data_IF_812622408787
#
_entry.id   IF_812622408787
#
_cell.length_a   1.000
_cell.length_b   1.000
_cell.length_c   1.000
_cell.angle_alpha   90.00
_cell.angle_beta   90.00
_cell.angle_gamma   90.00
#
_symmetry.space_group_name_H-M   'P 1'
#
loop_
_entity.id
_entity.type
_entity.pdbx_description
1 polymer ?
#
# COMPACT_ATOMS: atom_id res chain seq x y z
N UNK A 1 9.03 -8.65 -6.90
CA UNK A 1 9.41 -9.23 -5.73
C UNK A 1 11.08 -9.64 -5.69
N UNK A 2 12.07 -10.33 -6.12
CA UNK A 2 13.40 -10.60 -5.79
C UNK A 2 14.15 -8.87 -5.51
N UNK A 3 13.88 -7.69 -6.43
CA UNK A 3 14.59 -6.97 -5.49
C UNK A 3 14.00 -6.07 -4.22
N UNK A 4 12.40 -6.40 -4.14
CA UNK A 4 11.67 -6.14 -2.62
C UNK A 4 12.40 -6.56 -1.75
N UNK A 5 12.89 -8.46 -2.52
CA UNK A 5 13.52 -9.46 -1.17
C UNK A 5 14.91 -9.28 -0.63
N UNK A 6 15.66 -8.75 -1.63
CA UNK A 6 17.07 -8.13 -1.71
C UNK A 6 17.10 -6.85 -0.80
N UNK A 7 16.07 -5.96 -0.88
CA UNK A 7 16.35 -4.87 0.06
C UNK A 7 15.82 -4.56 1.35
N UNK A 8 15.01 -5.83 1.63
CA UNK A 8 14.02 -6.03 3.08
C UNK A 8 15.42 -6.20 4.02
N UNK A 9 14.87 -5.48 4.99
CA UNK A 9 16.30 -5.11 6.12
C UNK A 9 15.58 -6.10 7.55
N UNK A 10 13.97 -6.33 7.35
CA UNK A 10 13.18 -6.86 8.31
C UNK A 10 13.90 -8.00 8.73
N UNK A 11 13.82 -8.95 9.60
CA UNK A 11 14.43 -10.07 10.41
C UNK A 11 13.13 -10.92 10.87
N UNK A 12 12.88 -11.84 10.64
CA UNK A 12 11.86 -12.65 11.29
C UNK A 12 11.83 -12.62 12.95
N UNK A 13 11.11 -12.39 13.60
CA UNK A 13 10.79 -13.05 15.09
C UNK A 13 10.94 -14.15 14.81
N UNK A 14 10.03 -15.05 14.47
CA UNK A 14 9.97 -16.34 14.89
C UNK A 14 11.03 -17.01 13.86
N UNK A 15 12.56 -17.39 14.29
CA UNK A 15 14.02 -17.70 13.57
C UNK A 15 14.33 -18.88 14.23
N UNK A 16 14.97 -19.40 13.51
CA UNK A 16 16.03 -20.19 13.81
C UNK A 16 17.64 -19.79 14.00
N UNK A 17 18.25 -21.04 14.39
CA UNK A 17 19.38 -20.33 14.70
C UNK A 17 20.32 -20.05 13.56
N UNK A 18 19.87 -20.09 12.30
CA UNK A 18 20.68 -19.48 11.28
C UNK A 18 19.78 -18.13 10.39
N UNK A 19 19.26 -17.93 11.20
CA UNK A 19 17.83 -16.64 11.19
C UNK A 19 16.73 -16.84 10.12
N UNK A 20 16.66 -18.21 9.75
CA UNK A 20 15.21 -18.48 8.85
C UNK A 20 13.97 -18.51 9.53
N UNK A 21 13.21 -18.04 8.43
CA UNK A 21 11.60 -17.81 9.43
C UNK A 21 11.20 -19.23 9.79
N UNK A 22 10.69 -19.28 11.27
CA UNK A 22 9.56 -20.77 11.40
C UNK A 22 8.78 -20.28 11.36
N UNK A 23 7.73 -19.47 10.65
CA UNK A 23 6.53 -19.46 9.96
C UNK A 23 6.12 -20.00 8.42
N UNK A 24 6.34 -21.35 8.26
CA UNK A 24 6.02 -22.08 7.51
C UNK A 24 5.04 -22.33 6.92
N UNK A 25 4.91 -21.86 5.79
CA UNK A 25 3.46 -22.33 5.17
C UNK A 25 3.62 -23.61 3.80
N UNK A 26 2.55 -24.43 3.80
CA UNK A 26 2.75 -25.81 3.18
C UNK A 26 1.45 -26.13 2.81
N UNK A 27 1.29 -26.79 2.56
CA UNK A 27 -0.31 -27.70 2.28
C UNK A 27 -0.89 -27.73 2.99
N UNK A 28 -0.61 -27.55 4.49
CA UNK A 28 -2.10 -27.59 5.56
C UNK A 28 -1.61 -26.13 6.10
N UNK A 29 -3.06 -25.85 6.80
CA UNK A 29 -3.19 -24.79 7.38
C UNK A 29 -2.09 -24.55 8.34
N UNK A 30 -1.54 -22.63 7.99
CA UNK A 30 -0.75 -22.69 9.26
C UNK A 30 -1.42 -21.40 9.39
N UNK A 31 -0.72 -21.46 10.81
CA UNK A 31 -1.09 -19.90 11.60
C UNK A 31 -0.19 -19.11 11.87
N UNK A 32 -0.14 -18.14 11.85
CA UNK A 32 1.05 -16.43 11.62
C UNK A 32 -0.17 -15.67 12.56
N UNK A 33 1.01 -15.39 14.24
CA UNK A 33 0.19 -14.61 14.96
C UNK A 33 0.46 -13.14 15.17
N UNK A 34 -0.43 -12.10 15.19
CA UNK A 34 -0.34 -10.99 14.65
C UNK A 34 1.35 -9.95 15.09
N UNK A 35 1.03 -10.85 16.94
CA UNK A 35 2.35 -10.13 17.50
C UNK A 35 4.40 -11.10 17.06
N UNK A 36 3.81 -11.84 15.97
CA UNK A 36 5.01 -12.43 15.40
C UNK A 36 5.60 -11.75 14.14
N UNK A 37 5.00 -10.11 14.35
CA UNK A 37 6.28 -9.89 12.84
C UNK A 37 7.05 -9.55 13.74
N UNK A 38 8.09 -9.18 11.81
CA UNK A 38 9.82 -9.17 11.99
C UNK A 38 9.80 -8.02 13.17
N UNK A 39 11.01 -8.42 13.38
CA UNK A 39 12.09 -7.58 14.02
C UNK A 39 12.32 -6.26 12.97
N UNK A 40 12.61 -5.45 12.81
CA UNK A 40 13.56 -3.94 12.18
C UNK A 40 12.86 -2.81 12.40
N UNK A 41 12.23 -2.22 13.11
CA UNK A 41 11.96 -1.06 13.50
C UNK A 41 10.78 0.08 12.77
N UNK A 42 10.50 0.91 12.62
CA UNK A 42 9.85 1.70 11.94
C UNK A 42 10.17 1.69 10.90
N UNK A 43 9.29 1.83 9.80
CA UNK A 43 9.75 1.80 8.46
C UNK A 43 9.82 0.51 7.52
N UNK A 44 10.49 -0.13 7.99
CA UNK A 44 11.42 -1.30 8.32
C UNK A 44 10.35 -2.64 7.75
N UNK A 45 9.93 -2.60 9.27
CA UNK A 45 9.24 -4.27 9.64
C UNK A 45 7.70 -4.02 9.98
N UNK A 46 7.35 -2.88 10.47
CA UNK A 46 6.07 -1.68 10.57
C UNK A 46 6.02 -0.51 10.36
N UNK A 47 4.73 0.39 10.38
CA UNK A 47 4.49 1.47 10.76
C UNK A 47 3.09 1.97 11.10
N UNK A 48 3.44 2.45 12.47
CA UNK A 48 2.48 2.71 13.43
C UNK A 48 2.31 4.08 13.67
N UNK A 49 1.45 4.75 13.34
CA UNK A 49 1.36 6.03 13.27
C UNK A 49 1.18 6.74 15.21
N UNK A 50 0.73 5.73 15.77
CA UNK A 50 0.45 6.02 17.07
C UNK A 50 1.33 5.19 18.10
N UNK A 51 2.50 5.09 17.76
CA UNK A 51 3.63 4.29 18.55
C UNK A 51 2.79 4.22 19.97
N UNK A 52 2.84 3.23 20.39
CA UNK A 52 2.21 2.55 22.01
C UNK A 52 2.58 0.85 22.47
N UNK A 53 2.41 1.10 23.66
CA UNK A 53 2.47 -0.05 24.60
C UNK A 53 1.43 -0.05 24.85
N UNK A 54 0.90 -1.50 24.07
CA UNK A 54 -0.62 -2.27 24.85
C UNK A 54 -0.81 -2.79 25.75
N UNK A 55 0.29 -2.90 26.67
CA UNK A 55 -0.02 -3.42 28.41
C UNK A 55 0.65 -4.51 28.61
N UNK A 56 1.19 -5.64 27.09
CA UNK A 56 1.53 -6.55 27.33
C UNK A 56 2.64 -6.83 27.00
N UNK A 57 3.40 -7.25 27.83
CA UNK A 57 5.39 -7.75 27.34
C UNK A 57 5.59 -8.79 26.79
N UNK A 58 5.23 -9.15 25.05
CA UNK A 58 5.45 -10.21 24.47
C UNK A 58 6.46 -10.14 23.63
N UNK A 59 7.57 -8.99 23.36
CA UNK A 59 8.55 -8.91 22.71
C UNK A 59 9.24 -7.39 23.14
N UNK A 60 10.87 -7.57 22.58
CA UNK A 60 11.49 -6.21 23.27
C UNK A 60 11.35 -5.08 22.28
N UNK A 61 10.64 -5.33 20.67
CA UNK A 61 10.45 -3.92 20.04
C UNK A 61 9.57 -3.72 20.11
N UNK A 62 9.60 -1.99 20.70
CA UNK A 62 8.76 -1.60 21.14
C UNK A 62 8.04 -0.84 19.78
N UNK A 63 7.20 0.38 19.76
CA UNK A 63 6.05 1.08 18.76
C UNK A 63 5.50 0.50 18.12
N UNK A 64 4.44 -1.03 18.69
CA UNK A 64 3.52 -1.59 17.71
C UNK A 64 2.83 -2.01 19.39
N UNK A 65 1.55 -1.54 19.89
CA UNK A 65 0.91 -1.81 20.77
C UNK A 65 0.15 -3.41 20.79
N UNK A 66 1.19 -4.44 21.19
CA UNK A 66 0.49 -5.73 21.92
C UNK A 66 -0.42 -5.66 22.60
N UNK A 67 -0.94 -6.26 22.59
CA UNK A 67 -2.30 -6.66 24.07
C UNK A 67 -2.35 -7.59 24.02
N UNK A 68 -3.53 -7.83 25.81
CA UNK A 68 -3.91 -9.00 25.88
C UNK A 68 -5.33 -9.23 26.65
N UNK A 69 -5.88 -9.81 25.72
CA UNK A 69 -7.42 -9.74 25.88
C UNK A 69 -7.90 -11.38 26.11
N UNK A 70 -8.08 -12.06 27.68
CA UNK A 70 -8.23 -12.88 28.26
C UNK A 70 -7.14 -13.84 27.69
N UNK A 71 -7.25 -14.97 26.94
CA UNK A 71 -6.31 -15.60 26.20
C UNK A 71 -5.53 -15.27 24.90
N UNK A 72 -6.23 -14.50 24.44
CA UNK A 72 -5.92 -13.84 23.09
C UNK A 72 -4.75 -12.80 22.87
N UNK A 73 -4.02 -13.04 22.61
CA UNK A 73 -2.48 -11.72 22.21
C UNK A 73 -2.91 -11.16 21.15
N UNK A 74 -2.77 -9.93 20.81
CA UNK A 74 -3.07 -9.34 19.51
C UNK A 74 -2.51 -8.05 19.47
N UNK A 75 -2.50 -7.14 18.51
CA UNK A 75 -2.22 -5.64 18.04
C UNK A 75 -3.66 -4.80 18.02
N UNK A 76 -3.10 -3.95 19.31
CA UNK A 76 -4.32 -2.64 19.12
C UNK A 76 -3.45 -1.53 18.87
N UNK A 77 -4.78 -0.88 19.52
CA UNK A 77 -4.04 1.06 18.93
C UNK A 77 -3.56 1.24 17.65
N UNK A 78 -4.62 0.57 16.45
CA UNK A 78 -4.05 0.61 14.73
C UNK A 78 -4.80 1.37 14.05
N UNK A 79 -4.34 2.50 13.82
CA UNK A 79 -4.51 3.93 13.14
C UNK A 79 -4.46 3.44 11.48
N UNK A 80 -5.11 4.59 10.63
CA UNK A 80 -5.34 4.40 9.23
C UNK A 80 -3.86 4.23 8.27
N UNK A 81 -3.48 3.80 7.78
CA UNK A 81 -2.28 3.54 7.22
C UNK A 81 -0.83 2.84 7.90
N UNK A 82 -1.18 1.89 9.17
CA UNK A 82 -0.73 1.32 9.95
C UNK A 82 -0.41 0.08 8.98
N UNK A 83 0.64 -0.59 9.11
CA UNK A 83 1.23 -1.64 8.35
C UNK A 83 2.04 -2.72 9.03
N UNK A 84 2.44 -4.13 9.36
CA UNK A 84 2.81 -5.04 9.65
C UNK A 84 3.88 -6.04 8.41
N UNK A 85 4.98 -6.10 8.55
CA UNK A 85 5.16 -7.47 7.45
C UNK A 85 5.79 -8.50 8.61
N UNK A 86 5.69 -9.79 7.75
CA UNK A 86 6.16 -11.30 8.47
C UNK A 86 6.76 -11.70 7.32
N UNK A 87 7.96 -12.38 7.62
CA UNK A 87 8.59 -13.04 6.69
C UNK A 87 8.16 -14.66 6.96
N UNK A 88 7.68 -15.18 5.60
CA UNK A 88 7.02 -16.15 5.38
C UNK A 88 8.14 -17.28 5.15
N UNK A 89 8.28 -18.55 5.21
CA UNK A 89 8.81 -19.77 4.62
C UNK A 89 7.79 -20.71 4.17
N UNK A 90 8.04 -20.07 2.34
CA UNK A 90 7.10 -21.52 1.73
C UNK A 90 7.89 -22.58 1.09
N UNK A 91 6.91 -24.01 1.52
CA UNK A 91 7.30 -25.47 1.27
C UNK A 91 7.02 -25.89 0.15
N UNK A 92 5.97 -25.33 -0.31
CA UNK A 92 4.38 -25.59 -1.46
C UNK A 92 4.32 -24.78 -2.29
N UNK A 93 4.83 -24.29 -3.79
CA UNK A 93 4.12 -23.46 -4.13
C UNK A 93 2.22 -23.87 -4.44
N UNK A 94 1.66 -22.48 -4.75
CA UNK A 94 -0.12 -22.48 -4.87
C UNK A 94 -0.60 -21.29 -4.61
N UNK A 95 -2.05 -21.37 -5.34
CA UNK A 95 -2.70 -20.44 -4.64
C UNK A 95 -3.20 -20.53 -2.91
N UNK A 96 -3.04 -19.58 -2.34
CA UNK A 96 -3.12 -19.62 -0.65
C UNK A 96 -4.75 -18.63 -0.58
N UNK A 97 -5.27 -18.75 0.33
CA UNK A 97 -6.24 -18.06 0.98
C UNK A 97 -5.74 -17.49 2.18
N UNK A 98 -6.27 -16.26 2.95
CA UNK A 98 -6.01 -16.23 4.24
C UNK A 98 -7.13 -15.73 4.95
N UNK A 99 -7.05 -16.22 5.88
CA UNK A 99 -8.23 -16.10 7.10
C UNK A 99 -8.10 -14.61 8.38
N UNK A 100 -8.47 -14.11 8.54
CA UNK A 100 -7.91 -12.49 9.00
C UNK A 100 -8.66 -12.49 10.39
N UNK A 101 -8.25 -13.31 11.23
CA UNK A 101 -9.13 -12.92 12.75
C UNK A 101 -8.80 -11.69 13.08
N UNK A 102 -9.93 -10.76 13.06
CA UNK A 102 -9.74 -9.74 13.69
C UNK A 102 -11.18 -8.85 14.07
N UNK A 103 -11.26 -7.67 14.68
CA UNK A 103 -12.63 -6.61 14.90
C UNK A 103 -11.82 -5.12 14.68
N UNK A 104 -13.00 -4.37 13.93
CA UNK A 104 -13.20 -2.97 14.81
C UNK A 104 -14.35 -2.75 15.10
N UNK A 105 -14.64 -1.86 15.84
CA UNK A 105 -15.88 -1.11 16.39
C UNK A 105 -16.01 -0.04 16.37
N UNK A 106 -15.26 0.58 14.79
CA UNK A 106 -15.01 2.20 14.17
C UNK A 106 -16.25 2.06 12.66
N UNK A 107 -17.02 1.18 12.93
CA UNK A 107 -18.08 1.10 11.53
C UNK A 107 -17.15 0.45 10.12
N UNK A 108 -17.13 0.79 9.01
CA UNK A 108 -16.47 0.52 7.81
C UNK A 108 -15.01 0.49 7.96
N UNK A 109 -14.20 -0.24 8.36
CA UNK A 109 -12.60 -0.33 8.13
C UNK A 109 -12.45 -1.25 7.05
N UNK A 110 -11.66 -1.28 6.22
CA UNK A 110 -10.49 -2.16 5.29
C UNK A 110 -9.00 -2.40 5.76
N UNK A 111 -8.99 -3.58 4.90
CA UNK A 111 -6.94 -4.09 5.07
C UNK A 111 -7.30 -4.75 3.99
N UNK A 112 -5.65 -5.28 3.05
CA UNK A 112 -5.53 -5.66 2.44
C UNK A 112 -3.99 -6.43 2.41
N UNK A 113 -3.18 -7.11 1.88
CA UNK A 113 -2.04 -8.11 2.02
C UNK A 113 -1.03 -7.37 1.01
N UNK A 114 0.40 -7.38 0.67
CA UNK A 114 0.66 -7.08 -0.05
C UNK A 114 2.13 -9.04 0.08
N UNK A 115 2.36 -9.26 -1.23
CA UNK A 115 3.12 -10.03 -1.20
C UNK A 115 4.35 -9.90 -1.63
N UNK A 116 5.81 -9.82 -1.24
CA UNK A 116 6.94 -9.41 -1.87
C UNK A 116 7.05 -7.66 -2.44
N UNK A 117 5.86 -6.74 -1.47
CA UNK A 117 5.84 -5.47 -2.26
C UNK A 117 4.62 -5.12 -3.08
N UNK A 118 4.20 -6.13 -3.81
CA UNK A 118 3.08 -6.64 -4.71
C UNK A 118 1.51 -6.68 -3.66
N UNK A 119 0.51 -6.08 -4.02
CA UNK A 119 -0.77 -6.28 -3.77
C UNK A 119 -1.35 -7.87 -4.29
N UNK A 120 -1.96 -8.57 -2.75
CA UNK A 120 -2.00 -9.56 -2.93
C UNK A 120 -3.81 -9.90 -2.72
N UNK A 121 -4.72 -10.52 -3.63
CA UNK A 121 -6.08 -10.99 -3.10
C UNK A 121 -6.72 -10.16 -3.15
N UNK A 122 -7.94 -9.65 -2.68
CA UNK A 122 -8.87 -8.69 -2.56
C UNK A 122 -8.75 -7.65 -1.04
N UNK A 123 -9.49 -6.52 -1.17
CA UNK A 123 -9.52 -5.58 -0.11
C UNK A 123 -11.04 -5.99 0.67
N UNK A 124 -10.53 -6.34 1.80
CA UNK A 124 -12.06 -6.90 2.53
C UNK A 124 -12.32 -5.48 3.72
N UNK A 125 -13.61 -5.80 4.34
CA UNK A 125 -14.08 -5.12 5.05
C UNK A 125 -13.94 -5.89 6.55
N UNK A 126 -13.04 -5.54 7.63
CA UNK A 126 -13.26 -6.37 8.95
C UNK A 126 -14.40 -6.49 9.49
N UNK A 127 -14.79 -7.23 10.34
CA UNK A 127 -15.60 -7.83 11.03
C UNK A 127 -16.02 -6.70 12.17
N UNK A 128 -17.22 -6.08 12.20
CA UNK A 128 -17.48 -5.22 13.29
C UNK A 128 -18.16 -5.84 14.39
N UNK A 129 -17.40 -5.73 15.27
CA UNK A 129 -17.69 -6.08 16.93
C UNK A 129 -17.43 -5.68 18.22
N UNK A 130 -17.34 -5.95 19.17
CA UNK A 130 -16.29 -5.24 20.47
C UNK A 130 -15.33 -5.81 20.35
N UNK A 131 -14.29 -4.67 20.69
CA UNK A 131 -12.78 -4.56 20.42
C UNK A 131 -11.89 -5.75 20.49
N UNK A 132 -12.51 -7.06 21.66
CA UNK A 132 -12.14 -8.08 22.25
C UNK A 132 -13.07 -9.33 21.73
N UNK A 133 -13.60 -8.74 20.72
CA UNK A 133 -14.29 -10.32 19.94
C UNK A 133 -13.41 -10.87 18.93
N UNK A 134 -12.46 -11.72 18.99
CA UNK A 134 -11.61 -12.52 17.93
C UNK A 134 -12.14 -13.66 17.36
N UNK A 135 -13.40 -14.05 17.66
CA UNK A 135 -14.20 -15.23 17.05
C UNK A 135 -14.95 -15.29 14.85
N UNK A 136 -14.21 -13.77 15.16
CA UNK A 136 -14.88 -13.32 13.57
C UNK A 136 -13.70 -13.82 12.52
N UNK A 137 -13.84 -13.92 11.39
CA UNK A 137 -13.05 -14.06 10.32
C UNK A 137 -13.15 -13.49 8.98
N UNK A 138 -12.00 -12.84 8.58
CA UNK A 138 -12.54 -12.55 6.85
C UNK A 138 -11.12 -13.08 6.07
N UNK A 139 -11.91 -13.62 5.11
CA UNK A 139 -11.03 -14.28 4.08
C UNK A 139 -10.86 -13.63 2.84
N UNK A 140 -9.40 -13.85 2.50
CA UNK A 140 -8.79 -13.06 1.51
C UNK A 140 -8.66 -14.15 0.27
N UNK A 141 -8.77 -14.48 -0.80
CA UNK A 141 -8.68 -15.34 -1.49
C UNK A 141 -7.36 -14.91 -2.62
N UNK A 142 -6.91 -16.00 -3.41
CA UNK A 142 -5.95 -16.02 -4.55
C UNK A 142 -4.71 -15.04 -4.54
N UNK A 143 -4.15 -15.57 -3.30
CA UNK A 143 -2.46 -15.15 -2.93
C UNK A 143 -1.66 -16.28 -3.63
N UNK A 144 -1.17 -15.89 -4.44
CA UNK A 144 -0.37 -16.56 -5.19
C UNK A 144 1.34 -16.45 -4.23
N UNK A 145 1.69 -17.96 -4.03
CA UNK A 145 2.88 -18.15 -3.40
C UNK A 145 3.45 -18.84 -4.17
N UNK A 146 5.02 -18.54 -4.91
CA UNK A 146 5.87 -19.67 -4.86
C UNK A 146 6.87 -20.08 -3.69
N UNK A 147 7.46 -21.27 -4.14
CA UNK A 147 8.17 -21.74 -2.97
C UNK A 147 9.29 -20.84 -2.30
N UNK A 148 9.84 -20.68 -1.70
CA UNK A 148 11.05 -19.66 -0.98
C UNK A 148 10.66 -18.83 0.11
N UNK A 149 11.14 -17.65 0.26
CA UNK A 149 11.36 -16.81 1.16
C UNK A 149 10.27 -15.91 1.02
N UNK A 150 9.32 -15.35 1.23
CA UNK A 150 8.70 -14.29 1.04
C UNK A 150 8.29 -13.80 1.85
N UNK A 151 7.70 -12.08 1.41
CA UNK A 151 7.60 -11.43 2.73
C UNK A 151 5.59 -10.79 2.79
N UNK A 152 4.91 -11.46 3.93
CA UNK A 152 3.55 -10.49 3.47
C UNK A 152 3.15 -9.36 4.52
N UNK A 153 2.69 -8.59 4.09
CA UNK A 153 2.64 -7.17 4.14
C UNK A 153 1.24 -6.89 5.00
N UNK A 154 0.24 -6.80 5.86
CA UNK A 154 -0.66 -6.36 6.20
C UNK A 154 -1.38 -4.97 6.32
N UNK A 155 -1.75 -4.43 5.78
CA UNK A 155 -2.24 -2.75 6.01
C UNK A 155 -3.76 -2.32 6.19
N UNK A 156 -3.98 -1.57 6.62
CA UNK A 156 -5.60 -1.12 7.05
C UNK A 156 -5.77 0.41 7.23
N UNK A 157 -7.23 0.62 6.74
CA UNK A 157 -7.41 1.89 6.38
C UNK A 157 -7.99 2.66 7.76
N UNK A 158 -8.09 2.06 8.99
CA UNK A 158 -8.86 2.37 10.40
C UNK A 158 -8.10 1.79 11.41
N UNK A 159 -8.74 1.53 12.30
CA UNK A 159 -8.54 0.80 13.74
C UNK A 159 -9.11 -0.41 13.83
N UNK A 160 -8.16 -1.41 13.80
CA UNK A 160 -8.73 -2.44 13.94
C UNK A 160 -7.74 -3.11 15.17
N UNK A 161 -8.59 -4.33 15.71
CA UNK A 161 -7.63 -4.87 16.54
C UNK A 161 -7.33 -6.29 16.00
N UNK A 162 -5.85 -6.77 15.38
CA UNK A 162 -5.63 -7.72 15.13
C UNK A 162 -4.92 -9.39 15.81
N UNK A 163 -5.96 -10.09 15.61
CA UNK A 163 -5.41 -11.40 16.24
C UNK A 163 -4.53 -12.38 15.64
N UNK A 164 -4.82 -12.66 14.51
CA UNK A 164 -3.94 -13.67 13.92
C UNK A 164 -4.50 -14.00 12.18
N UNK A 165 -3.71 -14.36 11.64
CA UNK A 165 -3.84 -15.05 10.21
C UNK A 165 -3.72 -16.95 9.91
N UNK A 166 -4.74 -17.48 9.44
CA UNK A 166 -4.46 -18.52 8.95
C UNK A 166 -4.60 -18.50 7.59
N UNK A 167 -3.44 -19.19 6.95
CA UNK A 167 -3.02 -19.45 5.81
C UNK A 167 -3.37 -20.92 5.27
N UNK A 168 -3.93 -20.71 4.35
CA UNK A 168 -4.57 -22.41 3.49
C UNK A 168 -4.14 -22.33 2.67
N UNK A 169 -3.87 -23.66 2.07
CA UNK A 169 -3.45 -23.62 0.46
C UNK A 169 -4.91 -24.27 -0.44
N UNK A 170 -5.35 -23.45 -1.40
CA UNK A 170 -6.56 -23.72 -2.05
C UNK A 170 -6.29 -23.97 -3.42
N UNK A 171 -5.26 -23.81 -4.26
CA UNK A 171 -5.11 -24.58 -5.39
C UNK A 171 -3.59 -24.41 -6.09
N UNK A 172 -3.53 -24.20 -7.35
CA UNK A 172 -2.28 -24.47 -7.76
C UNK A 172 -1.60 -23.06 -8.31
N UNK A 173 -0.32 -23.01 -7.80
CA UNK A 173 0.50 -21.87 -8.53
C UNK A 173 0.52 -21.17 -9.67
N UNK A 174 -0.05 -20.21 -10.39
CA UNK A 174 -0.17 -19.57 -11.37
C UNK A 174 0.62 -18.30 -12.04
N UNK A 175 1.38 -18.38 -10.71
CA UNK A 175 2.22 -17.31 -10.85
C UNK A 175 2.02 -15.50 -11.26
N UNK A 176 0.71 -15.55 -11.17
CA UNK A 176 0.12 -14.21 -10.96
C UNK A 176 -0.47 -13.52 -9.46
N UNK A 177 0.15 -12.59 -9.07
CA UNK A 177 -1.00 -12.50 -8.26
C UNK A 177 -2.01 -11.56 -8.62
N UNK A 178 -3.14 -11.49 -8.42
CA UNK A 178 -4.33 -11.04 -8.36
C UNK A 178 -4.47 -10.02 -7.50
N UNK A 179 -3.62 -8.67 -7.33
CA UNK A 179 -3.78 -8.12 -6.56
C UNK A 179 -5.40 -7.13 -7.36
N UNK A 180 -5.33 -6.30 -6.09
CA UNK A 180 -6.94 -5.33 -6.10
C UNK A 180 -6.87 -4.68 -6.46
N UNK A 181 -7.17 -4.31 -8.22
CA UNK A 181 -5.77 -3.06 -8.97
C UNK A 181 -7.18 -1.60 -8.81
N UNK A 182 -8.00 -1.78 -7.45
CA UNK A 182 -8.80 -0.44 -7.05
C UNK A 182 -7.69 0.33 -6.37
N UNK A 183 -6.76 -0.10 -5.55
CA UNK A 183 -5.92 0.51 -4.36
C UNK A 183 -4.60 0.86 -5.37
N UNK A 184 -3.84 1.08 -5.98
CA UNK A 184 -2.78 1.52 -6.78
C UNK A 184 -2.41 2.87 -6.05
N UNK A 185 -2.72 3.55 -4.58
CA UNK A 185 -2.45 4.75 -4.14
C UNK A 185 -1.59 4.14 -3.03
N UNK A 186 -0.06 4.91 -3.38
CA UNK A 186 1.15 5.12 -2.54
C UNK A 186 0.73 5.64 -1.45
N UNK A 187 0.00 5.36 -0.17
CA UNK A 187 0.06 5.23 1.19
C UNK A 187 0.90 5.91 1.67
N UNK A 188 2.03 5.59 1.94
CA UNK A 188 3.40 6.20 2.15
C UNK A 188 4.72 5.57 1.62
N UNK A 189 5.45 6.44 1.47
CA UNK A 189 6.73 5.85 0.57
C UNK A 189 7.02 6.93 -0.49
N UNK A 190 8.59 6.96 -0.29
CA UNK A 190 9.26 7.57 -1.32
C UNK A 190 8.55 6.63 -3.22
N UNK A 191 8.63 7.92 -4.19
CA UNK A 191 8.45 7.06 -5.23
C UNK A 191 8.89 5.96 -5.49
N UNK A 192 10.20 5.93 -5.32
CA UNK A 192 11.04 4.52 -5.63
C UNK A 192 10.98 3.26 -4.91
N UNK A 193 9.78 3.23 -4.08
CA UNK A 193 9.45 1.93 -3.23
C UNK A 193 8.16 1.62 -3.33
N UNK A 194 7.43 2.01 -4.39
CA UNK A 194 5.46 1.67 -4.07
C UNK A 194 5.58 0.80 -5.16
N UNK A 195 5.22 -0.69 -4.36
CA UNK A 195 4.75 -2.05 -5.53
C UNK A 195 3.81 -1.98 -5.93
N UNK A 196 3.02 -0.69 -5.90
CA UNK A 196 2.02 -0.42 -6.75
C UNK A 196 2.04 -0.25 -7.94
N UNK A 197 3.43 -0.09 -8.81
CA UNK A 197 3.51 0.09 -9.67
C UNK A 197 3.22 -1.41 -10.52
N UNK A 198 2.06 -0.86 -11.14
CA UNK A 198 2.17 -1.98 -12.24
C UNK A 198 2.12 -1.42 -13.24
N UNK A 199 3.06 -2.54 -13.79
CA UNK A 199 3.54 -3.17 -15.30
C UNK A 199 2.62 -2.18 -16.23
N UNK A 200 2.60 -0.74 -16.51
CA UNK A 200 1.59 -0.32 -17.47
C UNK A 200 1.40 -1.74 -18.55
N UNK A 201 2.30 -2.20 -19.05
CA UNK A 201 2.37 -3.71 -20.41
C UNK A 201 1.26 -4.46 -20.01
N UNK A 202 0.92 -4.38 -19.15
CA UNK A 202 0.04 -5.68 -18.36
C UNK A 202 -1.43 -5.43 -19.29
N UNK A 203 -1.95 -5.76 -19.85
CA UNK A 203 -3.60 -5.92 -21.06
C UNK A 203 -4.80 -5.14 -20.03
N UNK A 204 -4.72 -4.93 -18.75
CA UNK A 204 -5.64 -4.39 -17.74
C UNK A 204 -5.71 -2.88 -18.41
N UNK A 205 -7.23 -3.01 -18.97
CA UNK A 205 -7.96 -1.63 -19.52
C UNK A 205 -8.12 -0.63 -18.80
N UNK A 206 -7.81 -0.93 -17.44
CA UNK A 206 -8.79 -0.14 -16.52
C UNK A 206 -7.57 0.77 -15.40
N UNK A 207 -5.86 0.53 -15.28
CA UNK A 207 -5.17 1.02 -14.78
C UNK A 207 -4.81 2.37 -14.87
N UNK A 208 -5.03 3.29 -13.59
CA UNK A 208 -4.62 4.35 -13.23
C UNK A 208 -3.32 4.86 -14.14
N UNK A 209 -2.74 5.41 -15.07
CA UNK A 209 -1.76 5.97 -16.09
C UNK A 209 -1.02 7.18 -14.98
N UNK A 210 -1.20 7.18 -13.86
CA UNK A 210 -0.51 8.14 -12.76
C UNK A 210 -0.62 7.36 -11.59
N UNK A 211 0.54 5.84 -11.20
CA UNK A 211 0.38 5.76 -9.78
C UNK A 211 1.61 6.14 -8.75
N UNK A 212 2.20 7.14 -8.93
CA UNK A 212 3.40 8.35 -8.32
C UNK A 212 2.81 8.97 -7.80
N UNK A 213 2.03 9.61 -8.35
CA UNK A 213 1.27 10.97 -7.69
C UNK A 213 0.39 10.70 -7.22
N UNK A 214 -0.23 11.57 -6.14
CA UNK A 214 -1.82 11.87 -6.07
C UNK A 214 -2.14 13.02 -6.83
N UNK A 215 -3.01 13.10 -7.99
CA UNK A 215 -3.64 13.91 -9.13
C UNK A 215 -5.03 14.11 -9.33
N UNK A 216 -5.67 15.09 -9.46
CA UNK A 216 -6.55 15.48 -9.39
C UNK A 216 -7.28 16.31 -10.94
N UNK A 217 -8.73 16.78 -10.65
CA UNK A 217 -8.78 17.21 -11.83
C UNK A 217 -8.40 17.03 -13.12
N UNK A 218 -7.74 16.78 -13.78
CA UNK A 218 -7.15 16.78 -15.52
C UNK A 218 -8.01 17.21 -16.21
N UNK A 219 -7.30 18.28 -16.93
CA UNK A 219 -7.88 18.88 -18.66
C UNK A 219 -6.87 17.58 -19.07
N UNK A 220 -7.36 17.70 -20.78
CA UNK A 220 -6.39 16.70 -21.55
C UNK A 220 -6.76 16.89 -22.96
N UNK A 221 -5.75 17.27 -23.75
CA UNK A 221 -5.03 17.89 -25.13
C UNK A 221 -4.37 17.35 -26.35
N UNK A 222 -5.27 17.17 -27.27
CA UNK A 222 -4.20 16.63 -28.38
C UNK A 222 -3.63 17.84 -29.18
N UNK A 223 -2.16 18.24 -28.69
CA UNK A 223 -1.71 19.18 -29.95
C UNK A 223 -1.44 18.86 -31.24
N UNK A 224 -0.78 20.07 -32.02
CA UNK A 224 -0.30 19.99 -33.53
C UNK A 224 1.04 18.70 -33.56
N UNK A 225 1.33 18.25 -32.42
CA UNK A 225 2.41 16.78 -32.62
C UNK A 225 1.81 16.01 -32.63
N UNK A 226 0.76 15.48 -32.12
CA UNK A 226 -0.25 14.50 -32.57
C UNK A 226 -0.54 13.46 -30.83
N UNK A 227 0.68 14.27 -29.75
CA UNK A 227 0.08 13.85 -28.40
C UNK A 227 -1.30 14.15 -27.84
N UNK A 228 -1.63 12.98 -26.80
CA UNK A 228 -2.18 13.34 -25.89
C UNK A 228 -1.57 13.88 -24.76
N UNK A 229 -1.92 15.36 -24.33
CA UNK A 229 -1.07 15.36 -22.71
C UNK A 229 -2.34 15.96 -22.13
N UNK A 230 -1.66 15.30 -20.88
CA UNK A 230 -3.10 15.20 -19.08
C UNK A 230 -2.19 15.88 -18.53
N UNK A 231 -2.93 17.43 -18.32
CA UNK A 231 -2.42 18.05 -17.23
C UNK A 231 -3.30 18.04 -15.79
N UNK A 232 -2.05 18.03 -15.00
CA UNK A 232 -2.79 17.64 -13.71
C UNK A 232 -2.55 18.75 -12.48
N UNK A 233 -3.58 18.77 -11.57
CA UNK A 233 -3.12 19.13 -10.37
C UNK A 233 -2.09 17.77 -9.19
N UNK A 234 -1.53 18.55 -8.42
CA UNK A 234 -0.90 17.71 -7.57
C UNK A 234 -1.57 17.57 -6.32
N UNK A 235 -2.31 16.29 -5.55
CA UNK A 235 -2.79 17.29 -4.63
C UNK A 235 -1.78 16.43 -3.40
N UNK A 236 -1.39 17.16 -2.09
CA UNK A 236 -0.23 16.95 -1.33
C UNK A 236 -0.58 15.85 -0.81
N UNK A 237 0.45 15.10 -0.11
CA UNK A 237 0.40 14.09 1.13
C UNK A 237 -0.61 13.85 2.07
N UNK A 238 -1.27 12.84 2.44
CA UNK A 238 -2.38 12.73 3.16
C UNK A 238 -1.50 13.38 4.74
N UNK A 239 -2.04 14.00 5.65
CA UNK A 239 -3.63 14.44 5.71
C UNK A 239 -3.95 15.44 4.52
N UNK A 240 -3.10 16.60 4.44
CA UNK A 240 -3.55 17.69 3.82
C UNK A 240 -4.32 17.18 2.57
N UNK A 241 -4.14 16.21 1.40
CA UNK A 241 -4.78 15.96 0.36
C UNK A 241 -4.90 17.33 -0.49
N UNK A 242 -6.30 17.10 -0.86
CA UNK A 242 -6.94 18.46 -1.84
C UNK A 242 -6.95 19.74 -1.43
N UNK A 243 -6.70 19.81 0.20
CA UNK A 243 -6.74 20.61 1.02
C UNK A 243 -5.75 22.29 0.40
N UNK A 244 -4.51 21.68 -0.03
CA UNK A 244 -3.53 22.29 -0.52
C UNK A 244 -3.10 21.46 -1.80
N UNK A 245 -3.34 22.38 -2.77
CA UNK A 245 -2.79 21.71 -4.34
C UNK A 245 -1.50 22.65 -4.82
N UNK A 246 -0.53 22.28 -4.40
CA UNK A 246 1.08 23.28 -4.81
C UNK A 246 1.11 23.35 -6.16
N UNK A 247 1.30 22.38 -6.98
CA UNK A 247 1.78 22.21 -8.72
C UNK A 247 0.87 21.70 -9.42
N UNK A 248 1.16 21.62 -10.66
CA UNK A 248 1.32 20.88 -11.69
C UNK A 248 1.88 20.06 -12.70
N UNK A 249 1.23 19.10 -12.49
CA UNK A 249 2.20 17.92 -13.86
C UNK A 249 1.35 17.85 -14.94
N UNK A 250 2.30 17.35 -15.94
CA UNK A 250 2.14 16.75 -17.22
C UNK A 250 2.45 15.34 -17.73
N UNK A 251 1.25 14.89 -18.34
CA UNK A 251 2.01 13.53 -18.73
C UNK A 251 1.45 13.39 -19.90
N UNK A 252 2.01 12.40 -21.20
CA UNK A 252 1.65 12.16 -22.60
C UNK A 252 2.01 11.06 -23.23
N UNK A 253 1.13 10.79 -24.49
CA UNK A 253 1.01 9.70 -25.00
C UNK A 253 0.83 9.82 -26.14
N UNK A 254 1.22 8.76 -27.35
CA UNK A 254 0.34 8.54 -28.79
C UNK A 254 -0.02 7.31 -28.69
N UNK A 255 -0.44 6.39 -27.98
CA UNK A 255 -1.31 5.48 -28.12
C UNK A 255 -1.74 4.83 -26.59
N UNK A 256 -1.92 6.20 -25.44
CA UNK A 256 -2.90 5.66 -24.76
C UNK A 256 -2.29 4.64 -23.51
N UNK A 257 -1.37 4.10 -24.04
CA UNK A 257 -0.65 2.84 -23.33
C UNK A 257 0.91 2.94 -23.03
N UNK A 258 1.79 3.74 -23.71
CA UNK A 258 3.07 3.91 -22.95
C UNK A 258 2.52 5.64 -22.68
N UNK A 259 3.30 5.68 -21.36
CA UNK A 259 3.08 7.69 -20.95
C UNK A 259 4.42 8.12 -20.37
N UNK A 260 4.38 9.24 -20.84
CA UNK A 260 5.97 9.82 -20.20
C UNK A 260 5.43 10.62 -19.76
N UNK A 261 6.23 11.50 -18.44
CA UNK A 261 6.23 12.13 -17.54
C UNK A 261 6.95 13.07 -17.61
N UNK A 262 6.27 14.59 -17.45
CA UNK A 262 7.89 15.52 -18.35
C UNK A 262 7.52 16.51 -16.68
N UNK A 263 7.09 15.80 -15.40
CA UNK A 263 7.17 16.62 -14.50
C UNK A 263 6.16 17.55 -13.90
N UNK A 264 7.13 18.27 -13.32
CA UNK A 264 6.12 19.56 -12.72
C UNK A 264 6.75 20.41 -13.77
N UNK A 265 5.59 21.20 -14.11
CA UNK A 265 5.34 22.67 -14.46
C UNK A 265 5.17 23.95 -14.61
N UNK A 266 4.73 23.74 -13.07
CA UNK A 266 4.25 25.13 -12.45
C UNK A 266 4.59 24.96 -10.77
N UNK A 267 4.75 25.78 -10.38
CA UNK A 267 4.27 25.58 -8.83
C UNK A 267 4.20 27.05 -8.14
N UNK A 268 3.33 26.47 -6.86
CA UNK A 268 2.58 28.32 -6.30
C UNK A 268 3.46 28.99 -5.65
N UNK A 269 4.58 28.39 -5.43
CA UNK A 269 5.92 29.30 -4.90
C UNK A 269 6.37 30.02 -5.73
N UNK A 270 6.57 29.61 -7.25
CA UNK A 270 7.20 30.38 -8.03
C UNK A 270 6.18 30.82 -9.33
N UNK A 271 4.76 30.57 -8.97
CA UNK A 271 4.20 31.75 -9.43
C UNK A 271 4.00 32.90 -8.12
N UNK A 272 3.88 32.74 -7.12
CA UNK A 272 3.89 33.58 -6.07
C UNK A 272 5.27 35.07 -6.32
N UNK A 273 6.39 33.84 -6.76
CA UNK A 273 7.50 34.74 -7.06
C UNK A 273 7.66 35.85 -8.08
N UNK A 274 7.04 35.29 -9.11
CA UNK A 274 7.05 36.05 -10.24
C UNK A 274 5.91 37.18 -10.50
N UNK A 275 4.91 36.76 -10.07
CA UNK A 275 3.38 37.93 -9.74
C UNK A 275 2.94 38.42 -8.88
N UNK A 276 4.01 38.47 -7.40
CA UNK A 276 3.83 38.81 -5.91
C UNK A 276 2.08 38.79 -5.63
N UNK A 277 1.41 37.38 -6.23
CA UNK A 277 -0.04 36.72 -6.03
C UNK A 277 0.39 36.00 -5.05
N UNK A 278 -0.56 36.29 -3.67
CA UNK A 278 -0.32 35.55 -2.22
C UNK A 278 -0.87 34.73 -2.16
N UNK A 279 -0.54 33.84 -3.17
CA UNK A 279 -1.16 32.20 -3.62
C UNK A 279 0.20 31.44 -2.69
N UNK A 280 -0.37 30.70 -1.68
CA UNK A 280 -0.04 29.24 -0.90
C UNK A 280 -0.68 28.13 -0.98
N UNK A 281 -0.36 27.47 -2.03
CA UNK A 281 -1.24 26.19 -2.20
C UNK A 281 -2.34 26.64 -3.17
N UNK A 282 -3.31 25.69 -3.63
CA UNK A 282 -4.22 26.08 -4.32
C UNK A 282 -4.20 26.61 -5.65
N UNK A 283 -3.51 25.77 -6.40
CA UNK A 283 -3.32 25.39 -7.62
C UNK A 283 -4.17 24.03 -8.14
N UNK A 284 -6.17 24.62 -8.13
CA UNK A 284 -7.13 23.53 -8.41
C UNK A 284 -6.64 23.34 -10.24
N UNK A 285 -7.24 22.45 -11.13
CA UNK A 285 -7.96 21.97 -12.21
C UNK A 285 -7.30 23.10 -13.16
N UNK A 286 -5.83 22.06 -13.95
CA UNK A 286 -5.06 23.01 -14.35
C UNK A 286 -5.54 23.37 -16.22
N UNK A 287 -5.43 23.82 -16.81
CA UNK A 287 -5.57 23.49 -18.00
C UNK A 287 -4.62 24.05 -18.83
N UNK A 288 -4.72 23.82 -20.33
CA UNK A 288 -3.57 24.55 -21.46
C UNK A 288 -3.95 24.72 -22.35
N UNK A 289 -4.14 25.72 -22.82
CA UNK A 289 -4.40 26.68 -23.77
C UNK A 289 -3.13 26.80 -25.19
N UNK A 290 -3.22 26.86 -26.42
CA UNK A 290 -2.13 27.60 -26.94
C UNK A 290 -2.22 28.69 -27.75
N UNK A 291 -1.29 29.67 -27.27
CA UNK A 291 -1.04 31.19 -27.98
C UNK A 291 -0.55 30.96 -28.99
N UNK A 292 -1.68 31.29 -29.85
CA UNK A 292 -0.68 31.20 -31.90
C UNK A 292 0.39 32.52 -32.01
N UNK A 293 -0.29 33.34 -31.46
CA UNK A 293 0.53 34.63 -31.27
C UNK A 293 2.06 34.44 -31.02
N UNK A 294 1.79 34.29 -29.28
CA UNK A 294 3.37 33.97 -28.70
C UNK A 294 4.12 32.78 -28.99
N UNK A 295 3.52 31.61 -29.80
CA UNK A 295 3.33 30.20 -30.24
C UNK A 295 3.90 29.90 -28.52
N UNK A 296 3.43 29.79 -27.33
CA UNK A 296 3.26 29.26 -26.35
C UNK A 296 1.92 28.45 -25.56
N UNK A 297 2.32 27.73 -24.98
CA UNK A 297 1.14 26.96 -24.07
C UNK A 297 1.10 27.63 -22.82
#
# INVERSE_FOLDING_TARGET
AEEFLANYQGIPFKKDQEGNSLLIISGEPATVEAEDFDDGGEGVSFHFQNAGYGGYDYREEKGVAVSKSGDVVNIGNVSSDDWLCYTLQVTEAGAYSIDTYCVTANGKISFYFEIDGRAAGQIVEAPEDDWNVFTHSVKVTDVQLSEGKHVLKWFTTGGINLDKFVITRTGEYTGEQIGNSLFTYPRYGTYEHNPLFVDFKSEMYNTPFVGTLYTADPSAHVWDDGRLYVYASHDMEPPVGCDRMDRYHVFSTTDMKNWTDHGEIMNSATVKAQTGLGIDGFMWAPDCVYNKEEQLY
#
